data_IF_710611355472
#
_entry.id   IF_710611355472
#
_cell.length_a   1.000
_cell.length_b   1.000
_cell.length_c   1.000
_cell.angle_alpha   90.00
_cell.angle_beta   90.00
_cell.angle_gamma   90.00
#
_symmetry.space_group_name_H-M   'P 1'
#
loop_
_entity.id
_entity.type
_entity.pdbx_description
1 polymer ?
#
# COMPACT_ATOMS: atom_id res chain seq x y z
N UNK A 1 10.27 20.03 0.44
CA UNK A 1 10.26 19.36 0.98
C UNK A 1 8.54 18.58 1.37
N UNK A 2 7.83 19.29 1.57
CA UNK A 2 6.46 18.90 1.94
C UNK A 2 5.50 18.88 0.43
N UNK A 3 6.12 19.13 -0.32
CA UNK A 3 5.41 18.61 -1.89
C UNK A 3 5.37 17.79 -2.36
N UNK A 4 6.82 17.57 -2.22
CA UNK A 4 7.41 15.74 -2.96
C UNK A 4 6.45 14.83 -1.90
N UNK A 5 6.46 14.75 -0.51
CA UNK A 5 5.92 13.76 -0.25
C UNK A 5 4.42 13.69 -0.33
N UNK A 6 3.86 15.12 -0.93
CA UNK A 6 2.13 15.22 -0.76
C UNK A 6 2.18 14.42 -2.40
N UNK A 7 2.91 14.95 -3.37
CA UNK A 7 2.85 14.17 -4.70
C UNK A 7 3.23 12.31 -4.77
N UNK A 8 4.10 12.17 -4.33
CA UNK A 8 4.88 10.63 -3.95
C UNK A 8 3.44 9.57 -3.44
N UNK A 9 2.67 11.00 -2.07
CA UNK A 9 1.33 10.17 -1.49
C UNK A 9 0.25 9.67 -2.33
N UNK A 10 0.10 10.94 -3.15
CA UNK A 10 -1.08 11.05 -4.54
C UNK A 10 -0.73 9.90 -5.43
N UNK A 11 0.67 9.91 -6.11
CA UNK A 11 0.88 8.74 -7.05
C UNK A 11 1.18 7.18 -6.43
N UNK A 12 1.30 7.07 -5.34
CA UNK A 12 1.07 5.85 -4.45
C UNK A 12 -0.39 5.29 -4.30
N UNK A 13 -1.41 6.44 -3.80
CA UNK A 13 -2.75 5.99 -3.59
C UNK A 13 -3.55 5.89 -4.98
N UNK A 14 -2.95 6.40 -6.50
CA UNK A 14 -3.38 6.31 -7.54
C UNK A 14 -3.15 4.82 -8.14
N UNK A 15 -1.42 4.42 -8.07
CA UNK A 15 -1.26 2.64 -8.36
C UNK A 15 -1.80 2.22 -7.27
N UNK A 16 -2.02 2.31 -6.36
CA UNK A 16 -3.14 1.53 -5.55
C UNK A 16 -4.32 1.20 -6.00
N UNK A 17 -5.04 2.10 -6.39
CA UNK A 17 -6.24 2.16 -7.23
C UNK A 17 -6.57 1.49 -8.31
N UNK A 18 -5.38 1.43 -9.30
CA UNK A 18 -5.12 0.61 -10.25
C UNK A 18 -4.85 -0.75 -10.20
N UNK A 19 -3.77 -0.97 -9.10
CA UNK A 19 -4.05 -2.43 -8.49
C UNK A 19 -5.46 -3.14 -8.14
N UNK A 20 -5.94 -2.61 -7.40
CA UNK A 20 -6.87 -2.85 -6.80
C UNK A 20 -8.58 -3.16 -8.10
N UNK A 21 -8.32 -2.00 -9.23
CA UNK A 21 -9.49 -2.81 -10.18
C UNK A 21 -8.78 -3.86 -10.82
N UNK A 22 -7.40 -4.04 -10.97
CA UNK A 22 -6.97 -4.74 -12.29
C UNK A 22 -7.49 -6.53 -11.02
N UNK A 23 -7.25 -6.47 -9.48
CA UNK A 23 -7.25 -7.54 -9.17
C UNK A 23 -9.25 -8.14 -9.18
N UNK A 24 -9.85 -6.94 -9.27
CA UNK A 24 -11.37 -7.44 -9.37
C UNK A 24 -11.39 -7.65 -10.40
N UNK A 25 -10.57 -7.45 -12.08
CA UNK A 25 -10.99 -7.92 -12.95
C UNK A 25 -10.42 -9.48 -13.35
N UNK A 26 -9.28 -9.77 -12.55
CA UNK A 26 -9.47 -11.25 -12.36
C UNK A 26 -10.44 -11.86 -12.14
N UNK A 27 -11.39 -11.85 -11.24
CA UNK A 27 -12.45 -11.95 -11.16
C UNK A 27 -13.54 -12.50 -12.79
N UNK A 28 -12.94 -11.73 -13.50
CA UNK A 28 -13.89 -12.19 -15.13
C UNK A 28 -13.36 -12.68 -15.76
N UNK A 29 -11.93 -13.61 -15.26
CA UNK A 29 -11.08 -14.54 -16.20
C UNK A 29 -10.73 -14.13 -17.47
N UNK A 30 -9.70 -12.55 -17.37
CA UNK A 30 -8.82 -11.92 -18.36
C UNK A 30 -7.49 -12.62 -18.06
N UNK A 31 -7.18 -13.80 -18.95
CA UNK A 31 -6.14 -14.83 -18.75
C UNK A 31 -4.96 -13.63 -18.85
N UNK A 32 -4.46 -12.72 -18.78
CA UNK A 32 -3.49 -11.75 -19.29
C UNK A 32 -3.76 -11.48 -17.80
N UNK A 33 -4.53 -10.80 -17.09
CA UNK A 33 -4.21 -10.06 -15.63
C UNK A 33 -4.53 -11.17 -14.69
N UNK A 34 -5.00 -12.15 -14.88
CA UNK A 34 -5.22 -13.45 -14.14
C UNK A 34 -3.81 -13.87 -13.62
N UNK A 35 -2.12 -13.83 -14.90
CA UNK A 35 -1.09 -14.43 -14.52
C UNK A 35 -0.42 -13.49 -13.55
N UNK A 36 -0.58 -12.41 -13.72
CA UNK A 36 0.18 -11.05 -12.57
C UNK A 36 -0.85 -11.05 -11.12
N UNK A 37 -2.28 -11.10 -11.31
CA UNK A 37 -3.01 -10.72 -10.07
C UNK A 37 -3.88 -11.47 -9.18
N UNK A 38 -3.25 -12.93 -9.61
CA UNK A 38 -4.02 -13.94 -9.07
C UNK A 38 -3.76 -15.09 -7.92
N UNK A 39 -2.29 -13.76 -7.66
CA UNK A 39 -2.26 -13.83 -6.39
C UNK A 39 -2.32 -12.72 -5.57
N UNK A 40 -2.59 -12.95 -3.98
CA UNK A 40 -3.39 -11.70 -3.28
C UNK A 40 -1.90 -10.48 -3.25
N UNK A 41 -0.71 -11.14 -3.52
CA UNK A 41 0.66 -10.13 -3.09
C UNK A 41 1.08 -9.06 -4.04
N UNK A 42 0.61 -8.73 -4.69
CA UNK A 42 0.74 -7.38 -6.00
C UNK A 42 -0.12 -6.24 -5.08
N UNK A 43 -1.20 -6.78 -4.62
CA UNK A 43 -1.81 -5.97 -3.73
C UNK A 43 -1.50 -5.77 -2.45
N UNK A 44 -1.01 -6.73 -1.52
CA UNK A 44 -0.71 -6.31 -0.39
C UNK A 44 0.76 -5.65 -0.56
N UNK A 45 1.25 -6.13 -1.70
CA UNK A 45 2.61 -5.29 -1.90
C UNK A 45 2.26 -3.63 -1.94
N UNK A 46 1.54 -3.36 -2.84
CA UNK A 46 0.24 -2.11 -3.30
C UNK A 46 0.36 -1.31 -2.24
N UNK A 47 -0.66 -1.98 -1.12
CA UNK A 47 -1.17 -1.57 0.07
C UNK A 47 0.22 -1.17 0.94
N UNK A 48 0.89 -2.03 1.23
CA UNK A 48 2.34 -1.63 1.92
C UNK A 48 2.80 -0.34 1.58
N UNK A 49 3.18 -0.17 0.56
CA UNK A 49 3.98 0.74 0.05
C UNK A 49 3.44 2.26 0.34
N UNK A 50 1.74 2.08 -0.26
CA UNK A 50 0.81 3.52 0.08
C UNK A 50 1.02 3.52 1.52
N UNK A 51 1.01 2.47 2.70
CA UNK A 51 0.89 3.02 3.82
C UNK A 51 1.92 3.07 4.80
N UNK A 52 3.17 2.63 4.09
CA UNK A 52 4.23 3.20 4.39
C UNK A 52 4.65 4.69 4.19
N UNK A 53 4.28 5.03 2.95
CA UNK A 53 4.51 6.24 2.55
C UNK A 53 3.22 7.48 3.28
N UNK A 54 2.25 7.19 3.52
CA UNK A 54 1.63 7.83 4.10
C UNK A 54 1.91 7.76 5.79
N UNK A 55 2.48 6.76 6.33
CA UNK A 55 3.15 7.41 7.40
C UNK A 55 3.87 8.02 7.59
N UNK A 56 5.06 7.86 6.59
CA UNK A 56 5.75 9.25 6.61
C UNK A 56 5.97 10.31 6.14
N UNK A 57 4.71 10.69 5.75
CA UNK A 57 4.07 11.61 5.58
C UNK A 57 3.15 12.18 6.81
N UNK A 58 2.76 11.40 7.50
CA UNK A 58 2.01 12.33 8.36
C UNK A 58 3.30 12.20 9.79
N UNK A 59 3.93 12.02 9.22
CA UNK A 59 5.61 12.36 10.36
C UNK A 59 5.95 13.92 9.86
N UNK A 60 6.24 13.88 8.72
CA UNK A 60 6.97 14.80 8.40
C UNK A 60 6.13 16.40 8.15
N UNK A 61 4.83 16.08 7.47
CA UNK A 61 4.02 16.91 6.50
C UNK A 61 3.02 17.54 8.11
N UNK A 62 2.71 16.88 8.86
CA UNK A 62 1.68 17.01 9.92
C UNK A 62 2.11 17.66 11.10
N UNK A 63 1.51 18.76 11.95
CA UNK A 63 1.55 19.06 13.18
C UNK A 63 0.77 19.10 14.14
N UNK A 64 1.02 18.37 15.29
CA UNK A 64 -0.23 17.76 16.38
C UNK A 64 -0.28 17.13 17.17
N UNK A 65 -0.34 16.63 18.05
CA UNK A 65 -0.54 14.90 18.86
C UNK A 65 -1.06 14.37 18.35
N UNK A 66 -1.83 14.32 17.32
CA UNK A 66 -2.83 13.23 16.16
C UNK A 66 -1.69 12.90 15.16
N UNK A 67 -0.61 13.36 14.86
CA UNK A 67 0.22 12.56 13.76
C UNK A 67 0.68 11.56 14.05
N UNK A 68 1.02 11.18 15.21
CA UNK A 68 1.59 10.15 15.94
C UNK A 68 0.62 8.72 15.87
N UNK A 69 -0.38 9.27 16.16
CA UNK A 69 -1.42 8.04 15.82
C UNK A 69 -1.50 7.59 14.42
N UNK A 70 -1.88 8.55 13.70
CA UNK A 70 -1.65 8.13 12.38
C UNK A 70 -0.79 7.54 11.67
N UNK A 71 0.36 8.05 11.80
CA UNK A 71 1.66 7.54 11.42
C UNK A 71 1.88 6.16 11.86
N UNK A 72 1.67 5.76 13.31
CA UNK A 72 1.87 4.50 14.38
C UNK A 72 0.93 3.34 13.53
N UNK A 73 -0.36 3.99 13.12
CA UNK A 73 -1.38 2.77 12.43
C UNK A 73 -1.42 2.40 11.31
N UNK A 74 -0.81 3.90 10.55
CA UNK A 74 -0.74 3.59 8.80
C UNK A 74 0.86 2.61 8.77
N UNK A 75 1.92 2.80 9.78
CA UNK A 75 2.93 1.95 9.96
C UNK A 75 3.11 0.39 10.53
N UNK A 76 1.84 0.02 11.28
CA UNK A 76 1.17 -0.72 11.73
C UNK A 76 1.06 -1.64 10.77
N UNK A 77 -0.16 -1.09 9.83
CA UNK A 77 -0.84 -1.95 8.89
C UNK A 77 0.54 -2.77 7.94
N UNK A 78 1.31 -1.65 7.35
CA UNK A 78 2.72 -2.01 6.86
C UNK A 78 3.42 -3.03 7.09
N UNK A 79 3.69 -3.31 8.32
CA UNK A 79 4.37 -4.13 9.14
C UNK A 79 3.89 -5.56 9.47
N UNK A 80 1.70 -5.21 9.50
CA UNK A 80 1.80 -6.68 9.52
C UNK A 80 1.47 -6.81 8.01
N UNK A 81 1.36 -6.25 6.73
CA UNK A 81 1.03 -6.91 5.25
C UNK A 81 2.75 -7.24 5.26
N UNK A 82 4.09 -6.68 5.82
CA UNK A 82 5.75 -7.42 5.63
C UNK A 82 4.90 -8.74 6.51
N UNK A 83 4.72 -8.94 7.47
CA UNK A 83 4.87 -10.40 8.13
C UNK A 83 3.93 -11.64 7.59
N UNK A 84 2.68 -10.98 6.71
CA UNK A 84 2.00 -11.69 5.95
C UNK A 84 2.95 -11.97 4.79
N UNK A 85 3.37 -11.25 4.06
CA UNK A 85 3.94 -11.42 2.61
C UNK A 85 5.36 -12.68 2.99
N UNK A 86 6.10 -12.31 3.74
CA UNK A 86 7.33 -13.13 4.42
C UNK A 86 6.85 -14.65 4.63
N UNK A 87 5.74 -14.74 6.08
CA UNK A 87 5.27 -15.70 5.87
C UNK A 87 4.73 -16.45 4.95
N UNK A 88 3.90 -16.26 4.02
CA UNK A 88 3.40 -16.56 2.71
C UNK A 88 5.04 -17.20 1.65
N UNK A 89 5.79 -16.49 2.14
CA UNK A 89 7.27 -16.83 1.27
C UNK A 89 7.74 -17.80 1.90
N UNK A 90 7.73 -17.98 3.04
CA UNK A 90 8.61 -19.51 3.99
C UNK A 90 7.74 -20.74 4.02
N UNK A 91 6.49 -20.67 3.35
CA UNK A 91 5.63 -22.02 3.06
C UNK A 91 5.65 -22.64 2.00
#
# INVERSE_FOLDING_TARGET
>A
MKKLVNLLGFISAFVTSIIIICTFLTTYQFHFVNQIFNSYLPIQLGVCITMAILGLRFIIIETGKKRLVYAAFSLAISAFLIFFMVNHLIK
#
